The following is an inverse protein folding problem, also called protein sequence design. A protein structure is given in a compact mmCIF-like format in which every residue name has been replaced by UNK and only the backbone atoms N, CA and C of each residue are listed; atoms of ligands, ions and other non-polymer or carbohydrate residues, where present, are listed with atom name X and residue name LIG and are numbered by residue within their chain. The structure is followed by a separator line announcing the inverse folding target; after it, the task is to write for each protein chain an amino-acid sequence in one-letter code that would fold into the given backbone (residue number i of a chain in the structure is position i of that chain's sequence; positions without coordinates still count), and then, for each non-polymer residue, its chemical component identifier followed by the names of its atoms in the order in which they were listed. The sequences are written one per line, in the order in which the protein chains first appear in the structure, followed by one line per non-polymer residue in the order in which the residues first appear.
data_IF_855009750690
#
_entry.id   IF_855009750690
#
_cell.length_a   1.000
_cell.length_b   1.000
_cell.length_c   1.000
_cell.angle_alpha   90.00
_cell.angle_beta   90.00
_cell.angle_gamma   90.00
#
_symmetry.space_group_name_H-M   'P 1'
#
loop_
_entity.id
_entity.type
_entity.pdbx_description
1 polymer ?
#
# COMPACT_ATOMS: atom_id res chain seq x y z
N UNK A 1 46.65 1.45 -13.86
CA UNK A 1 44.82 1.19 -13.50
C UNK A 1 44.87 0.39 -12.41
N UNK A 2 44.81 1.00 -10.95
CA UNK A 2 44.21 0.23 -9.74
C UNK A 2 43.27 0.13 -9.74
N UNK A 3 42.24 -0.96 -9.71
CA UNK A 3 41.03 -1.29 -9.94
C UNK A 3 40.74 -1.44 -7.92
N UNK A 4 40.04 -0.26 -7.48
CA UNK A 4 40.12 0.21 -6.33
C UNK A 4 38.86 -0.64 -5.55
N UNK A 5 39.16 -1.98 -5.12
CA UNK A 5 37.48 -2.43 -4.61
C UNK A 5 36.99 -1.68 -3.48
N UNK A 6 37.54 -1.00 -2.92
CA UNK A 6 36.74 0.24 -2.14
C UNK A 6 36.00 0.55 -2.69
N UNK A 7 36.33 1.31 -3.68
CA UNK A 7 34.87 2.45 -4.35
C UNK A 7 33.42 0.98 -4.97
N UNK A 8 33.93 -0.23 -5.08
CA UNK A 8 32.63 -1.02 -5.17
C UNK A 8 32.00 -1.00 -4.08
N UNK A 9 32.65 -1.63 -2.81
CA UNK A 9 32.00 -2.11 -1.98
C UNK A 9 31.26 -1.08 -1.73
N UNK A 10 31.88 0.54 -1.47
CA UNK A 10 30.50 1.78 -0.75
C UNK A 10 29.34 1.99 -1.88
N UNK A 11 29.78 1.75 -3.27
CA UNK A 11 28.47 1.77 -3.62
C UNK A 11 27.31 0.60 -3.59
N UNK A 12 28.21 -0.42 -3.55
CA UNK A 12 27.16 -1.63 -3.03
C UNK A 12 26.47 -1.40 -1.88
N UNK A 13 27.02 -0.67 -0.79
CA UNK A 13 26.61 -0.77 0.50
C UNK A 13 25.45 0.65 0.39
N UNK A 14 25.63 1.86 -0.33
CA UNK A 14 25.15 3.06 -0.52
C UNK A 14 23.80 2.57 -1.54
N UNK A 15 23.62 1.58 -2.44
CA UNK A 15 22.83 0.58 -3.38
C UNK A 15 21.87 0.52 -2.38
N UNK A 16 22.35 -0.40 -1.49
CA UNK A 16 21.43 -1.52 -0.65
C UNK A 16 20.97 -0.97 0.52
N UNK A 17 21.36 0.41 0.57
CA UNK A 17 20.74 1.49 1.55
C UNK A 17 19.60 2.02 0.92
N UNK A 18 19.57 2.24 -0.19
CA UNK A 18 18.73 3.36 -0.85
C UNK A 18 17.70 1.84 -1.24
N UNK A 19 17.61 0.77 -1.80
CA UNK A 19 16.79 -0.52 -1.70
C UNK A 19 16.22 -0.63 -0.02
N UNK A 20 16.96 -0.37 0.53
CA UNK A 20 16.23 -0.47 2.30
C UNK A 20 15.13 0.34 2.44
N UNK A 21 15.64 1.44 2.41
CA UNK A 21 14.87 3.30 2.11
C UNK A 21 13.47 2.96 1.63
N UNK A 22 13.69 1.99 0.23
CA UNK A 22 12.11 1.63 -0.38
C UNK A 22 11.14 1.29 0.16
N UNK A 23 11.32 0.82 1.29
CA UNK A 23 10.51 -0.39 1.97
C UNK A 23 9.38 0.85 3.06
N UNK A 24 8.03 0.98 2.67
CA UNK A 24 7.25 1.23 3.87
C UNK A 24 6.35 0.46 4.31
N UNK A 25 6.03 0.41 5.73
CA UNK A 25 5.23 -0.37 6.27
C UNK A 25 3.68 0.28 6.31
N UNK A 26 3.12 -0.71 6.26
CA UNK A 26 1.30 -0.39 6.61
C UNK A 26 0.97 -1.31 7.36
N UNK A 27 0.09 -0.38 8.89
CA UNK A 27 -0.23 -1.44 9.58
C UNK A 27 -2.07 -0.92 9.84
N UNK A 28 -2.64 -2.05 9.78
CA UNK A 28 -4.40 -1.83 9.79
C UNK A 28 -4.82 -2.70 11.29
N UNK A 29 -5.28 -2.13 12.40
CA UNK A 29 -5.59 -2.98 13.43
C UNK A 29 -7.51 -2.65 13.39
N UNK A 30 -8.03 -3.30 13.58
CA UNK A 30 -9.49 -3.20 13.43
C UNK A 30 -9.88 -3.76 14.94
N UNK A 31 -10.89 -3.07 15.78
CA UNK A 31 -11.10 -3.59 16.82
C UNK A 31 -12.14 -2.71 17.15
N UNK A 32 -13.40 -3.30 17.75
CA UNK A 32 -14.45 -2.59 18.11
C UNK A 32 -15.39 -1.51 17.22
N UNK A 33 -15.43 -2.21 16.04
CA UNK A 33 -15.93 -1.60 15.24
C UNK A 33 -14.99 -0.16 14.55
N UNK A 34 -13.71 -0.54 14.57
CA UNK A 34 -12.96 1.15 14.57
C UNK A 34 -11.78 -0.04 13.64
N UNK A 35 -11.16 0.87 12.80
CA UNK A 35 -10.04 0.85 11.98
C UNK A 35 -9.22 1.66 11.96
N UNK A 36 -7.63 1.29 12.77
CA UNK A 36 -6.91 2.38 12.54
C UNK A 36 -5.54 1.80 12.05
N UNK A 37 -5.33 2.90 10.94
CA UNK A 37 -4.37 2.63 9.75
C UNK A 37 -3.28 3.52 10.50
N UNK A 38 -1.76 2.64 10.57
CA UNK A 38 -1.00 3.34 10.93
C UNK A 38 0.39 3.18 9.51
N UNK A 39 0.45 4.30 8.87
CA UNK A 39 1.59 4.24 7.69
C UNK A 39 2.95 4.86 8.71
N UNK A 40 3.74 4.15 7.98
CA UNK A 40 4.94 4.03 8.36
C UNK A 40 5.68 4.61 7.02
N UNK A 41 6.19 6.06 7.37
CA UNK A 41 6.91 6.64 6.64
C UNK A 41 8.54 6.98 7.42
N UNK A 42 9.41 7.05 6.25
CA UNK A 42 10.95 7.12 7.02
C UNK A 42 11.62 8.07 7.77
N UNK A 43 10.73 9.04 8.23
CA UNK A 43 10.54 10.22 9.05
C UNK A 43 9.29 10.09 10.11
N UNK A 44 8.40 9.78 10.38
CA UNK A 44 7.38 9.14 11.02
C UNK A 44 6.41 8.53 11.12
N UNK A 45 5.56 8.23 11.77
CA UNK A 45 3.91 7.57 11.80
C UNK A 45 2.91 8.71 11.74
N UNK A 46 1.63 7.86 11.27
CA UNK A 46 0.64 8.53 10.73
C UNK A 46 0.00 7.71 10.94
N UNK A 47 -0.95 7.71 12.08
CA UNK A 47 -2.24 7.01 12.32
C UNK A 47 -2.88 7.87 11.74
N UNK A 48 -4.46 7.31 11.41
CA UNK A 48 -5.77 7.30 10.84
C UNK A 48 -6.92 6.30 10.92
N UNK A 49 -8.02 7.05 11.85
CA UNK A 49 -9.04 6.25 11.97
C UNK A 49 -10.07 6.91 11.58
N UNK A 50 -10.94 5.59 11.56
CA UNK A 50 -12.49 5.72 11.03
C UNK A 50 -13.22 4.54 11.54
N UNK A 51 -14.52 4.79 11.40
CA UNK A 51 -15.50 3.71 11.86
C UNK A 51 -15.78 2.88 10.55
N UNK A 52 -15.71 1.63 10.88
CA UNK A 52 -15.62 0.25 10.05
C UNK A 52 -16.40 -0.95 10.70
N UNK A 53 -17.90 -0.79 10.72
CA UNK A 53 -18.79 -1.67 11.49
C UNK A 53 -19.04 -2.87 10.64
N UNK A 54 -18.57 -4.48 11.29
CA UNK A 54 -18.88 -5.70 10.61
C UNK A 54 -17.93 -6.26 9.88
N UNK A 55 -16.55 -5.70 9.96
CA UNK A 55 -15.82 -6.50 9.27
C UNK A 55 -14.92 -7.51 9.74
N UNK A 56 -15.61 -7.78 10.69
CA UNK A 56 -15.21 -9.06 11.76
C UNK A 56 -15.77 -10.33 10.90
N UNK A 57 -15.05 -11.39 10.62
CA UNK A 57 -15.41 -12.70 10.18
C UNK A 57 -15.74 -12.03 8.80
N UNK A 58 -15.34 -11.35 8.07
CA UNK A 58 -15.73 -10.78 6.47
C UNK A 58 -14.20 -11.25 5.99
N UNK A 59 -13.57 -10.53 5.06
CA UNK A 59 -12.34 -10.41 4.57
C UNK A 59 -11.27 -9.40 4.51
N UNK A 60 -10.44 -9.89 4.62
CA UNK A 60 -9.21 -8.77 4.33
C UNK A 60 -8.33 -8.91 3.31
N UNK A 61 -7.39 -8.09 2.72
CA UNK A 61 -6.78 -8.08 1.35
C UNK A 61 -5.82 -7.49 1.27
N UNK A 62 -5.42 -7.72 0.11
CA UNK A 62 -4.34 -6.60 -0.23
C UNK A 62 -4.56 -6.33 -1.60
N UNK A 63 -4.65 -4.66 -1.84
CA UNK A 63 -5.02 -4.15 -3.17
C UNK A 63 -3.62 -3.30 -3.00
N UNK A 64 -3.12 -4.11 -5.26
CA UNK A 64 -2.31 -3.42 -5.66
C UNK A 64 -2.81 -3.01 -7.24
N UNK A 65 -2.50 -1.88 -7.62
CA UNK A 65 -2.80 -1.50 -8.82
C UNK A 65 -2.08 -1.98 -9.78
N UNK A 66 -2.28 -2.46 -11.22
CA UNK A 66 -0.72 -2.85 -11.73
C UNK A 66 -0.78 -1.56 -12.98
N UNK A 67 -0.08 -0.32 -11.91
CA UNK A 67 0.27 0.32 -12.98
C UNK A 67 1.69 -0.26 -14.02
N UNK A 68 0.98 -0.34 -15.17
CA UNK A 68 2.00 -0.60 -16.49
C UNK A 68 1.07 0.65 -16.73
N UNK A 69 1.45 2.08 -17.04
CA UNK A 69 1.04 3.11 -18.01
C UNK A 69 1.89 2.81 -19.24
N UNK A 70 1.81 2.20 -20.64
CA UNK A 70 1.99 2.10 -21.75
C UNK A 70 2.56 3.71 -22.63
N UNK A 71 2.22 4.80 -21.48
CA UNK A 71 2.30 6.19 -22.22
C UNK A 71 3.22 6.97 -21.13
N UNK A 72 3.85 6.84 -19.93
CA UNK A 72 4.75 7.65 -18.97
C UNK A 72 5.82 7.41 -19.45
N UNK A 73 6.81 8.51 -20.24
CA UNK A 73 8.21 8.05 -20.21
C UNK A 73 9.54 7.02 -19.75
N UNK A 74 8.92 5.90 -19.44
CA UNK A 74 10.18 4.89 -19.36
C UNK A 74 11.24 5.73 -19.30
N UNK A 75 11.56 5.97 -18.13
CA UNK A 75 13.35 6.18 -18.21
C UNK A 75 14.42 4.99 -18.92
N UNK A 76 15.26 4.69 -18.97
CA UNK A 76 15.95 4.31 -19.64
C UNK A 76 16.42 2.94 -18.80
N UNK A 77 15.92 2.95 -17.75
CA UNK A 77 16.12 1.51 -16.82
C UNK A 77 14.82 1.71 -15.55
N UNK A 78 14.36 1.93 -16.28
CA UNK A 78 12.84 1.39 -15.36
C UNK A 78 12.84 -0.32 -15.24
N UNK A 79 12.88 -1.01 -16.06
CA UNK A 79 13.04 -2.60 -16.17
C UNK A 79 14.03 -2.88 -15.59
N UNK A 80 15.14 -2.21 -14.65
CA UNK A 80 16.15 -2.63 -13.93
C UNK A 80 14.99 -2.28 -12.74
N UNK A 81 14.51 -1.67 -11.92
CA UNK A 81 13.28 -1.06 -10.94
C UNK A 81 12.51 -1.70 -10.43
N UNK A 82 12.05 -2.63 -9.39
CA UNK A 82 11.28 -3.58 -9.16
C UNK A 82 10.02 -2.87 -9.05
N UNK A 83 8.58 -3.52 -9.20
CA UNK A 83 7.45 -2.39 -9.67
C UNK A 83 7.03 -2.50 -7.93
N UNK A 84 6.03 -1.83 -7.40
CA UNK A 84 4.77 -1.53 -6.74
C UNK A 84 4.65 -3.53 -6.23
N UNK A 85 4.81 -4.10 -4.98
CA UNK A 85 4.55 -5.00 -4.66
C UNK A 85 4.71 -5.13 -3.06
N UNK A 86 3.17 -6.00 -2.54
CA UNK A 86 3.13 -6.14 -1.27
C UNK A 86 4.02 -7.50 -0.88
N UNK A 87 5.03 -7.75 0.33
CA UNK A 87 5.62 -8.43 1.32
C UNK A 87 5.71 -8.51 2.57
N UNK A 88 5.94 -9.65 3.26
CA UNK A 88 5.90 -9.51 4.40
C UNK A 88 4.20 -9.54 5.63
N UNK A 89 3.12 -10.37 4.82
CA UNK A 89 1.80 -10.31 5.09
C UNK A 89 1.77 -10.58 6.27
N UNK A 90 1.60 -10.13 7.25
CA UNK A 90 0.85 -11.08 8.91
C UNK A 90 -0.38 -10.41 8.82
N UNK A 91 -0.79 -11.39 9.02
CA UNK A 91 -2.58 -11.22 9.95
C UNK A 91 -2.40 -12.04 11.81
N UNK A 92 -2.79 -11.07 11.99
CA UNK A 92 -2.68 -11.81 13.69
C UNK A 92 -4.05 -11.42 14.18
N UNK A 93 -4.99 -12.37 15.00
CA UNK A 93 -6.09 -12.05 15.53
C UNK A 93 -7.27 -13.64 15.62
N UNK A 94 -7.60 -13.69 16.20
CA UNK A 94 -8.36 -15.30 16.79
C UNK A 94 -9.59 -15.45 15.82
N UNK A 95 -8.93 -17.05 15.02
CA UNK A 95 -9.22 -17.55 13.70
C UNK A 95 -8.97 -16.77 12.28
N UNK A 96 -7.50 -16.55 12.20
CA UNK A 96 -6.82 -16.41 10.82
C UNK A 96 -6.89 -17.62 10.26
N UNK A 97 -7.42 -17.54 8.79
CA UNK A 97 -7.02 -18.43 8.23
C UNK A 97 -6.45 -18.26 6.81
N UNK A 98 -5.40 -18.17 6.54
CA UNK A 98 -4.79 -18.16 5.08
C UNK A 98 -5.66 -18.62 4.07
N UNK A 99 -6.34 -17.98 3.41
CA UNK A 99 -6.98 -18.34 2.22
C UNK A 99 -6.48 -17.41 1.03
N UNK A 100 -6.47 -17.67 -0.33
CA UNK A 100 -6.11 -16.66 -0.97
C UNK A 100 -7.42 -16.56 -2.48
N UNK A 101 -7.81 -15.53 -2.25
CA UNK A 101 -8.83 -15.23 -3.27
C UNK A 101 -8.14 -14.35 -4.11
N UNK A 102 -8.28 -14.09 -5.80
CA UNK A 102 -8.62 -13.11 -6.28
C UNK A 102 -9.45 -12.46 -6.99
N UNK A 103 -10.08 -11.28 -6.19
CA UNK A 103 -11.01 -10.18 -6.76
C UNK A 103 -10.40 -9.28 -7.90
N UNK A 104 -11.46 -9.84 -9.20
CA UNK A 104 -11.56 -9.15 -10.13
C UNK A 104 -12.35 -7.80 -9.92
N UNK A 105 -11.35 -6.72 -10.81
CA UNK A 105 -12.15 -5.37 -10.47
C UNK A 105 -12.91 -5.08 -11.22
N UNK A 106 -13.30 -5.82 -12.21
CA UNK A 106 -14.75 -5.52 -13.29
C UNK A 106 -16.23 -5.40 -12.24
N UNK A 107 -16.20 -5.80 -11.62
CA UNK A 107 -17.06 -5.86 -10.69
C UNK A 107 -17.69 -4.27 -9.80
N UNK A 108 -17.13 -3.64 -10.28
CA UNK A 108 -16.85 -1.81 -9.23
C UNK A 108 -17.36 -0.87 -9.89
N UNK A 109 -17.90 -1.00 -11.41
CA UNK A 109 -18.42 -0.29 -12.24
C UNK A 109 -17.71 1.27 -12.22
N UNK A 110 -16.27 1.37 -12.39
CA UNK A 110 -15.74 2.09 -13.45
C UNK A 110 -15.30 3.67 -12.30
N UNK A 111 -15.19 3.48 -11.64
CA UNK A 111 -14.59 4.64 -10.60
C UNK A 111 -12.77 5.23 -10.74
N UNK A 112 -12.51 6.22 -10.45
CA UNK A 112 -11.54 6.38 -10.36
C UNK A 112 -11.32 7.62 -8.87
N UNK A 113 -10.26 7.13 -8.14
CA UNK A 113 -9.70 7.89 -7.25
C UNK A 113 -7.78 8.09 -7.44
N UNK A 114 -7.35 9.22 -7.55
CA UNK A 114 -6.24 9.25 -8.13
C UNK A 114 -6.11 9.12 -9.49
N UNK A 115 -5.03 8.12 -9.71
CA UNK A 115 -4.64 7.13 -10.61
C UNK A 115 -5.12 5.87 -10.81
N UNK A 116 -5.54 5.35 -9.38
CA UNK A 116 -6.65 4.14 -9.17
C UNK A 116 -7.82 4.62 -10.32
N UNK A 117 -8.20 3.33 -11.15
CA UNK A 117 -8.95 3.58 -11.99
C UNK A 117 -9.78 1.54 -11.38
N UNK A 118 -10.65 1.69 -10.78
CA UNK A 118 -11.44 0.59 -10.00
C UNK A 118 -12.63 0.49 -11.35
N UNK A 119 -13.16 -0.87 -11.76
CA UNK A 119 -13.59 -1.46 -12.55
C UNK A 119 -13.44 -1.63 -14.24
N UNK A 120 -12.07 -0.96 -14.25
CA UNK A 120 -11.85 -0.86 -15.83
C UNK A 120 -10.18 -1.50 -16.09
N UNK A 121 -9.84 -2.62 -15.29
CA UNK A 121 -8.49 -3.38 -15.70
C UNK A 121 -8.54 -4.79 -14.58
N UNK A 122 -7.21 -5.49 -14.60
CA UNK A 122 -6.62 -6.26 -13.78
C UNK A 122 -6.49 -5.33 -12.63
N UNK A 123 -7.30 -5.83 -11.75
CA UNK A 123 -6.48 -5.57 -10.16
C UNK A 123 -6.09 -6.90 -9.29
N UNK A 124 -4.96 -6.85 -9.21
CA UNK A 124 -4.93 -8.68 -8.26
C UNK A 124 -4.84 -8.18 -6.89
N UNK A 125 -5.62 -8.40 -6.03
CA UNK A 125 -6.60 -8.21 -5.10
C UNK A 125 -6.03 -9.93 -4.57
N UNK A 126 -4.95 -9.77 -3.60
CA UNK A 126 -5.14 -11.06 -2.49
C UNK A 126 -6.10 -11.19 -1.36
N UNK A 127 -6.79 -11.97 -1.31
CA UNK A 127 -7.82 -11.91 0.02
C UNK A 127 -7.30 -13.16 0.64
N UNK A 128 -7.92 -12.74 2.23
CA UNK A 128 -7.64 -14.07 3.24
C UNK A 128 -9.13 -13.90 4.07
N UNK A 129 -9.65 -15.01 4.96
CA UNK A 129 -10.58 -14.82 5.98
C UNK A 129 -10.29 -13.46 7.25
N UNK A 130 -11.44 -12.67 7.17
CA UNK A 130 -10.68 -11.56 8.64
C UNK A 130 -10.89 -12.79 9.60
N UNK A 131 -9.92 -12.68 10.47
CA UNK A 131 -10.56 -12.95 11.95
C UNK A 131 -11.91 -12.31 12.67
N UNK A 132 -11.83 -12.66 13.94
CA UNK A 132 -12.52 -12.06 14.64
C UNK A 132 -12.15 -10.75 15.01
N UNK A 133 -12.81 -10.03 15.38
CA UNK A 133 -12.05 -8.60 16.53
C UNK A 133 -11.64 -9.26 17.69
N UNK A 134 -10.45 -8.42 18.17
CA UNK A 134 -9.48 -7.53 17.51
C UNK A 134 -8.92 -8.72 16.81
N UNK A 135 -8.19 -7.58 15.38
CA UNK A 135 -7.16 -8.53 14.64
C UNK A 135 -6.42 -7.19 14.19
N UNK A 136 -5.13 -7.58 13.87
CA UNK A 136 -3.95 -6.49 12.79
C UNK A 136 -3.40 -7.76 11.84
N UNK A 137 -3.53 -6.22 10.79
CA UNK A 137 -2.94 -6.63 9.80
C UNK A 137 -1.48 -5.96 9.55
N UNK A 138 -0.19 -6.77 9.55
CA UNK A 138 0.71 -5.87 9.06
C UNK A 138 1.05 -5.77 7.60
N UNK A 139 2.21 -5.29 6.45
CA UNK A 139 2.74 -5.36 5.52
C UNK A 139 3.48 -4.69 4.83
N UNK A 140 4.06 -5.55 4.58
CA UNK A 140 4.97 -4.50 3.54
C UNK A 140 5.55 -4.04 2.03
N UNK A 141 5.24 -2.97 1.68
CA UNK A 141 5.12 -2.18 0.50
C UNK A 141 6.72 -1.53 0.16
N UNK A 142 6.84 -2.64 -1.01
CA UNK A 142 8.11 -2.23 -1.88
C UNK A 142 7.74 -1.18 -2.77
N UNK A 143 8.82 -0.28 -3.02
CA UNK A 143 8.89 0.88 -3.84
C UNK A 143 7.42 1.24 -4.22
N UNK A 144 7.15 2.22 -3.91
CA UNK A 144 5.63 2.59 -3.94
C UNK A 144 5.39 3.59 -5.00
N UNK A 145 5.72 2.86 -6.27
CA UNK A 145 5.40 3.94 -7.61
C UNK A 145 4.15 3.92 -7.95
N UNK A 146 2.98 2.98 -7.56
CA UNK A 146 1.76 3.28 -8.05
C UNK A 146 0.30 2.79 -6.75
N UNK A 147 -0.47 2.71 -6.89
CA UNK A 147 -1.09 3.07 -6.08
C UNK A 147 -1.51 1.43 -5.01
N UNK A 148 -1.34 1.32 -3.99
CA UNK A 148 -1.98 -0.07 -3.47
C UNK A 148 -1.99 0.29 -2.01
N UNK A 149 -2.50 -0.59 -1.39
CA UNK A 149 -3.77 -0.80 -0.06
C UNK A 149 -3.99 -1.85 0.91
N UNK A 150 -4.47 -1.63 1.81
CA UNK A 150 -5.52 -2.84 2.63
C UNK A 150 -6.69 -2.82 2.52
N UNK A 151 -7.21 -3.88 1.92
CA UNK A 151 -9.26 -3.96 1.93
C UNK A 151 -9.21 -4.56 3.12
N UNK A 152 -10.43 -4.22 3.50
CA UNK A 152 -11.17 -4.75 4.38
C UNK A 152 -13.30 -4.86 4.29
N UNK A 153 -13.56 -5.91 3.93
CA UNK A 153 -15.05 -6.57 3.63
C UNK A 153 -15.61 -7.28 4.66
N UNK A 154 -16.69 -7.00 4.88
CA UNK A 154 -17.68 -7.65 5.55
C UNK A 154 -18.08 -9.06 4.92
N UNK A 155 -19.30 -9.47 5.20
CA UNK A 155 -19.71 -10.85 4.80
C UNK A 155 -20.36 -10.70 3.27
N UNK A 156 -20.94 -9.48 3.28
CA UNK A 156 -21.60 -8.97 1.81
C UNK A 156 -20.61 -8.58 0.76
N UNK A 157 -19.26 -8.66 1.35
CA UNK A 157 -18.21 -7.97 0.38
C UNK A 157 -18.01 -6.01 0.03
N UNK A 158 -19.37 -5.31 1.02
CA UNK A 158 -18.62 -3.98 1.32
C UNK A 158 -17.78 -3.97 2.35
N UNK A 159 -17.36 -2.92 2.75
CA UNK A 159 -16.26 -2.28 3.54
C UNK A 159 -15.42 -1.23 3.00
N UNK A 160 -14.21 -1.51 3.34
CA UNK A 160 -13.06 -0.24 3.79
C UNK A 160 -11.83 -0.31 2.69
N UNK A 161 -10.90 0.69 1.93
CA UNK A 161 -10.09 0.14 1.42
C UNK A 161 -9.33 1.67 1.81
N UNK A 162 -7.71 1.20 2.38
CA UNK A 162 -7.08 1.96 3.02
C UNK A 162 -5.78 2.04 2.00
N UNK A 163 -6.16 3.36 0.94
CA UNK A 163 -5.28 3.06 0.11
C UNK A 163 -4.06 4.17 0.19
N UNK A 164 -2.87 3.92 -0.35
CA UNK A 164 -1.12 5.01 0.37
C UNK A 164 -1.10 4.83 -1.73
N UNK A 165 -1.10 6.40 -1.83
CA UNK A 165 -0.60 7.00 -3.32
C UNK A 165 1.02 7.61 -2.50
N UNK A 166 1.90 6.75 -2.74
CA UNK A 166 3.30 6.67 -1.88
C UNK A 166 4.08 8.36 -2.88
N UNK A 167 4.10 8.08 -4.41
CA UNK A 167 4.22 9.11 -5.03
C UNK A 167 3.47 10.47 -4.48
N UNK A 168 2.35 10.85 -3.94
CA UNK A 168 1.97 11.98 -3.56
C UNK A 168 1.71 12.33 -1.74
N UNK A 169 2.60 10.91 -1.53
CA UNK A 169 2.46 11.32 0.16
C UNK A 169 1.39 10.97 0.44
N UNK A 170 0.24 10.48 0.41
CA UNK A 170 -1.34 10.65 0.45
C UNK A 170 -1.57 9.15 0.95
N UNK A 171 -2.39 9.09 1.94
CA UNK A 171 -3.38 7.50 2.03
C UNK A 171 -4.52 8.33 2.10
N UNK A 172 -5.68 7.02 2.05
CA UNK A 172 -6.74 7.96 1.93
C UNK A 172 -7.65 6.52 2.75
N UNK A 173 -8.52 6.51 3.44
CA UNK A 173 -10.05 5.45 3.44
C UNK A 173 -10.79 5.67 2.44
N UNK A 174 -10.98 5.07 1.65
CA UNK A 174 -12.30 4.48 0.72
C UNK A 174 -12.97 3.42 1.07
N UNK A 175 -14.21 4.21 1.07
CA UNK A 175 -15.50 3.15 1.11
C UNK A 175 -15.84 2.37 0.16
N UNK A 176 -15.64 1.08 0.05
CA UNK A 176 -15.15 -0.21 -0.96
C UNK A 176 -17.04 0.02 -2.11
N UNK A 177 -17.95 -0.01 -1.13
CA UNK A 177 -19.09 -0.35 -1.54
C UNK A 177 -19.37 0.67 -2.77
N UNK A 178 -19.08 2.09 -2.06
CA UNK A 178 -19.55 3.35 -3.39
C UNK A 178 -18.77 3.62 -3.80
N UNK A 179 -17.72 3.58 -3.58
CA UNK A 179 -16.48 4.64 -3.87
C UNK A 179 -16.28 5.78 -3.30
N UNK A 180 -16.54 6.69 -2.18
CA UNK A 180 -16.51 7.20 -1.59
C UNK A 180 -15.29 7.57 -1.21
N UNK A 181 -14.37 8.54 -1.00
CA UNK A 181 -13.21 8.76 -0.26
C UNK A 181 -13.96 9.40 1.40
N UNK A 182 -13.56 8.67 2.21
CA UNK A 182 -14.00 9.43 3.71
C UNK A 182 -13.13 9.88 4.57
N UNK A 183 -11.98 9.57 4.17
CA UNK A 183 -10.70 10.26 5.33
C UNK A 183 -9.40 10.64 4.53
N UNK A 184 -8.99 11.74 4.12
CA UNK A 184 -7.65 11.79 2.97
C UNK A 184 -6.53 12.55 4.34
N UNK A 185 -5.39 11.55 4.07
CA UNK A 185 -4.48 11.99 5.31
C UNK A 185 -3.53 12.44 3.87
N UNK A 186 -2.63 13.65 3.87
CA UNK A 186 -1.71 14.67 3.29
C UNK A 186 -0.31 14.42 3.88
N UNK A 187 0.57 13.74 3.17
CA UNK A 187 2.17 13.93 3.75
C UNK A 187 2.62 14.78 3.71
N UNK A 188 3.94 15.23 4.10
CA UNK A 188 5.01 15.63 4.30
C UNK A 188 5.22 17.05 3.14
N UNK A 189 4.83 17.73 2.62
CA UNK A 189 5.15 18.63 1.60
C UNK A 189 6.75 18.35 1.27
N UNK A 190 7.22 17.50 0.33
CA UNK A 190 9.03 17.58 0.39
C UNK A 190 9.55 18.84 0.64
N UNK A 191 10.50 19.61 1.58
CA UNK A 191 11.43 20.28 1.46
C UNK A 191 12.23 19.45 0.63
N UNK A 192 12.47 19.88 -0.88
CA UNK A 192 13.55 19.92 -1.66
C UNK A 192 14.49 20.39 -1.02
N UNK A 193 15.79 19.41 -0.22
CA UNK A 193 16.92 19.62 -0.07
C UNK A 193 17.55 20.18 -1.07
N UNK A 194 17.71 21.93 -1.61
CA UNK A 194 18.24 22.58 -1.77
C UNK A 194 19.97 22.17 -1.23
N UNK A 195 20.38 21.35 -1.54
CA UNK A 195 21.52 21.40 -1.55
C UNK A 195 22.34 22.73 -2.36
N UNK A 196 22.42 23.56 -1.11
CA UNK A 196 23.10 24.89 -1.47
C UNK A 196 24.87 24.39 -1.10
N UNK A 197 25.30 23.79 -1.86
CA UNK A 197 26.78 23.81 -2.12
C UNK A 197 27.17 25.33 -1.36
N UNK A 198 27.49 25.97 -0.59
CA UNK A 198 28.06 26.69 -0.10
C UNK A 198 29.62 26.75 -0.19
#
# INVERSE_FOLDING_TARGET
MLRQPRFWLLNAVLLLLYVWTLTETATVTVAAGQCTAVFQEPFGTRPSQIACPGVSGGKVGLFLQDEHPYWLESGPLDWLLPGTAWSNVQITGPGAAPERIVLHDTDLGGWSLWRARFGNGETAVATWSAPNEPFTITAAMRRPLGEAGILLLDAQENGWLFLTAPQRWQAVWWRWQDGAAVTVMQGIPQFHAIFVMS
#
